data_IF_788723617469
#
_entry.id   IF_788723617469
#
_cell.length_a   1.000
_cell.length_b   1.000
_cell.length_c   1.000
_cell.angle_alpha   90.00
_cell.angle_beta   90.00
_cell.angle_gamma   90.00
#
_symmetry.space_group_name_H-M   'P 1'
#
loop_
_entity.id
_entity.type
_entity.pdbx_description
1 polymer ?
#
# COMPACT_ATOMS: atom_id res chain seq x y z
N UNK A 1 9.32 -77.83 34.22
CA UNK A 1 9.62 -77.00 33.27
C UNK A 1 8.39 -77.26 33.00
N UNK A 2 7.74 -75.58 33.61
CA UNK A 2 6.52 -75.06 33.29
C UNK A 2 6.23 -73.83 34.06
N UNK A 3 6.77 -73.48 34.37
CA UNK A 3 6.73 -71.91 35.29
C UNK A 3 7.48 -70.82 34.32
N UNK A 4 8.21 -71.29 33.15
CA UNK A 4 8.81 -69.82 32.24
C UNK A 4 7.60 -69.43 31.32
N UNK A 5 6.86 -70.67 30.96
CA UNK A 5 5.74 -69.90 29.71
C UNK A 5 4.96 -68.90 30.10
N UNK A 6 4.37 -69.30 31.30
CA UNK A 6 3.77 -68.17 32.00
C UNK A 6 4.39 -67.11 32.76
N UNK A 7 5.33 -66.66 32.97
CA UNK A 7 6.11 -65.12 33.08
C UNK A 7 5.68 -64.25 31.85
N UNK A 8 6.58 -65.22 30.74
CA UNK A 8 6.61 -64.62 29.67
C UNK A 8 5.05 -63.68 28.82
N UNK A 9 4.05 -64.79 29.28
CA UNK A 9 2.78 -64.44 28.79
C UNK A 9 2.06 -63.36 29.65
N UNK A 10 2.65 -63.56 30.96
CA UNK A 10 1.83 -62.64 32.13
C UNK A 10 1.98 -61.35 31.85
N UNK A 11 3.85 -61.26 32.03
CA UNK A 11 4.54 -60.11 31.89
C UNK A 11 4.60 -58.83 30.98
N UNK A 12 5.58 -60.11 30.08
CA UNK A 12 6.10 -59.42 28.70
C UNK A 12 5.04 -59.07 27.63
N UNK A 13 3.90 -59.80 27.37
CA UNK A 13 2.81 -58.96 26.88
C UNK A 13 2.05 -57.72 27.00
N UNK A 14 1.54 -57.74 28.46
CA UNK A 14 1.19 -56.51 28.39
C UNK A 14 2.40 -54.96 28.51
N UNK A 15 3.38 -55.30 28.71
CA UNK A 15 4.62 -54.32 28.84
C UNK A 15 4.86 -54.06 27.75
N UNK A 16 5.08 -54.99 26.80
CA UNK A 16 4.99 -54.25 25.17
C UNK A 16 3.83 -53.93 24.28
N UNK A 17 2.60 -54.69 25.06
CA UNK A 17 1.22 -53.74 24.29
C UNK A 17 1.02 -52.34 24.86
N UNK A 18 1.67 -52.01 26.16
CA UNK A 18 1.84 -50.86 27.00
C UNK A 18 2.55 -49.95 26.14
N UNK A 19 3.64 -50.77 25.58
CA UNK A 19 5.42 -49.52 25.03
C UNK A 19 4.86 -49.11 24.24
N UNK A 20 4.00 -49.94 23.06
CA UNK A 20 3.27 -49.84 21.50
C UNK A 20 1.89 -48.70 21.68
N UNK A 21 1.24 -49.05 22.47
CA UNK A 21 -0.05 -47.97 22.94
C UNK A 21 0.56 -46.60 23.08
N UNK A 22 1.56 -46.78 24.16
CA UNK A 22 2.03 -45.54 24.31
C UNK A 22 3.01 -44.26 23.31
N UNK A 23 3.63 -45.13 22.62
CA UNK A 23 4.17 -44.85 21.52
C UNK A 23 3.30 -44.18 20.08
N UNK A 24 2.52 -44.66 20.13
CA UNK A 24 1.51 -45.00 19.30
C UNK A 24 0.62 -43.50 19.81
N UNK A 25 0.35 -43.00 20.80
CA UNK A 25 -0.86 -42.21 21.60
C UNK A 25 0.31 -40.80 21.50
N UNK A 26 1.61 -40.94 22.12
CA UNK A 26 2.29 -39.96 21.37
C UNK A 26 2.61 -39.32 20.21
N UNK A 27 2.73 -40.25 19.32
CA UNK A 27 2.93 -40.02 17.80
C UNK A 27 1.74 -39.48 17.10
N UNK A 28 0.43 -40.02 17.97
CA UNK A 28 -0.78 -39.46 17.51
C UNK A 28 -1.41 -38.16 18.09
N UNK A 29 -0.96 -37.86 19.40
CA UNK A 29 -1.17 -36.43 20.29
C UNK A 29 0.01 -35.46 19.31
N UNK A 30 1.30 -36.05 18.86
CA UNK A 30 2.33 -35.21 18.36
C UNK A 30 1.73 -34.63 17.18
N UNK A 31 1.55 -35.39 16.34
CA UNK A 31 0.52 -34.91 14.99
C UNK A 31 -0.13 -34.69 14.92
N UNK A 32 -1.45 -34.20 15.83
CA UNK A 32 -2.61 -33.55 16.13
C UNK A 32 -2.35 -32.31 16.91
N UNK A 33 -1.13 -32.15 17.80
CA UNK A 33 -0.86 -30.92 17.78
C UNK A 33 -0.26 -30.36 16.83
N UNK A 34 1.05 -30.64 16.13
CA UNK A 34 1.31 -30.03 15.27
C UNK A 34 0.30 -29.94 13.86
N UNK A 35 -0.77 -30.51 13.91
CA UNK A 35 -1.58 -29.86 12.85
C UNK A 35 -2.59 -28.84 13.45
N UNK A 36 -2.78 -28.65 14.84
CA UNK A 36 -3.19 -27.84 15.57
C UNK A 36 -2.21 -26.56 15.65
N UNK A 37 -1.02 -26.59 16.03
CA UNK A 37 -0.25 -25.44 15.91
C UNK A 37 -0.08 -24.77 14.21
N UNK A 38 0.17 -25.57 13.56
CA UNK A 38 0.43 -24.98 11.98
C UNK A 38 -1.67 -24.38 11.43
N UNK A 39 -2.20 -24.45 12.21
CA UNK A 39 -4.15 -24.26 11.36
C UNK A 39 -4.11 -22.52 12.74
N UNK A 40 -3.24 -22.96 13.75
CA UNK A 40 -3.48 -21.43 14.62
C UNK A 40 -2.66 -20.55 13.72
N UNK A 41 -0.90 -21.13 13.17
CA UNK A 41 -0.10 -20.12 12.72
C UNK A 41 -0.73 -19.63 11.37
N UNK A 42 -1.47 -20.65 10.49
CA UNK A 42 -2.14 -19.94 9.44
C UNK A 42 -2.89 -18.76 9.61
N UNK A 43 -4.23 -18.87 10.59
CA UNK A 43 -5.07 -17.75 11.06
C UNK A 43 -4.46 -16.75 11.38
N UNK A 44 -3.09 -17.09 11.88
CA UNK A 44 -2.44 -15.42 12.90
C UNK A 44 -2.11 -15.20 11.20
N UNK A 45 -1.73 -16.31 10.36
CA UNK A 45 -1.20 -15.36 9.13
C UNK A 45 -2.08 -14.50 8.63
N UNK A 46 -3.54 -15.09 7.84
CA UNK A 46 -4.27 -14.70 7.63
C UNK A 46 -4.94 -13.12 8.20
N UNK A 47 -4.96 -13.24 9.81
CA UNK A 47 -5.77 -12.46 10.51
C UNK A 47 -4.32 -10.99 10.01
N UNK A 48 -3.55 -11.24 9.82
CA UNK A 48 -2.41 -10.47 10.29
C UNK A 48 -2.13 -9.72 8.64
N UNK A 49 -2.37 -10.30 7.29
CA UNK A 49 -2.66 -10.32 6.10
C UNK A 49 -3.78 -9.38 5.82
N UNK A 50 -5.28 -9.43 6.62
CA UNK A 50 -5.99 -8.82 6.66
C UNK A 50 -5.83 -7.85 7.26
N UNK A 51 -5.35 -7.43 8.35
CA UNK A 51 -4.73 -5.88 8.94
C UNK A 51 -4.36 -5.66 8.05
N UNK A 52 -2.97 -5.73 7.75
CA UNK A 52 -2.20 -5.05 6.59
C UNK A 52 -3.09 -4.55 5.39
N UNK A 53 -3.38 -5.09 4.35
CA UNK A 53 -4.57 -4.87 3.70
C UNK A 53 -5.91 -3.58 4.10
N UNK A 54 -6.37 -3.64 5.27
CA UNK A 54 -7.08 -2.82 5.86
C UNK A 54 -6.33 -1.80 6.31
N UNK A 55 -5.28 -1.63 6.84
CA UNK A 55 -4.13 -0.29 7.13
C UNK A 55 -3.95 0.65 5.89
N UNK A 56 -3.02 -0.44 5.29
CA UNK A 56 -2.82 0.27 3.68
C UNK A 56 -3.87 0.64 2.52
N UNK A 57 -5.06 -0.27 2.85
CA UNK A 57 -6.55 0.26 2.34
C UNK A 57 -7.14 2.22 2.43
N UNK A 58 -6.28 2.09 4.18
CA UNK A 58 -7.07 3.04 4.68
C UNK A 58 -5.69 4.21 4.39
N UNK A 59 -4.21 3.77 4.11
CA UNK A 59 -3.98 4.91 4.31
C UNK A 59 -3.48 5.55 2.13
N UNK A 60 -3.96 4.53 1.72
CA UNK A 60 -4.19 4.73 0.48
C UNK A 60 -5.52 5.97 0.04
N UNK A 61 -6.70 6.09 0.84
CA UNK A 61 -7.64 6.69 0.76
C UNK A 61 -7.18 8.15 1.32
N UNK A 62 -6.83 8.06 2.56
CA UNK A 62 -6.06 9.21 3.13
C UNK A 62 -5.30 10.10 2.22
N UNK A 63 -4.46 9.36 1.70
CA UNK A 63 -3.52 9.98 0.40
C UNK A 63 -4.64 10.94 -0.46
N UNK A 64 -5.11 9.91 -1.38
CA UNK A 64 -5.86 10.45 -1.86
C UNK A 64 -6.54 11.95 -1.70
N UNK A 65 -6.91 11.81 -0.57
CA UNK A 65 -7.88 12.84 -0.21
C UNK A 65 -7.45 14.08 -0.20
N UNK A 66 -6.47 13.67 0.86
CA UNK A 66 -5.66 15.10 1.09
C UNK A 66 -4.66 15.19 0.04
N UNK A 67 -4.00 14.99 -1.38
CA UNK A 67 -3.66 15.38 -2.07
C UNK A 67 -4.53 15.96 -3.17
N UNK A 68 -6.33 15.56 -3.30
CA UNK A 68 -7.02 15.96 -3.56
C UNK A 68 -7.71 17.34 -2.95
N UNK A 69 -7.24 17.41 -2.07
CA UNK A 69 -7.79 18.56 -1.06
C UNK A 69 -6.90 19.74 -1.15
N UNK A 70 -5.71 19.43 -1.44
CA UNK A 70 -4.62 20.65 -1.87
C UNK A 70 -4.84 20.81 -3.34
N UNK A 71 -5.14 19.88 -4.27
CA UNK A 71 -5.15 20.05 -5.57
C UNK A 71 -6.32 21.25 -6.20
N UNK A 72 -7.29 20.85 -5.25
CA UNK A 72 -8.37 21.72 -5.65
C UNK A 72 -8.71 23.07 -4.35
N UNK A 73 -7.34 23.30 -3.27
CA UNK A 73 -7.05 24.22 -3.04
C UNK A 73 -6.17 25.28 -3.66
N UNK A 74 -5.44 24.54 -4.50
CA UNK A 74 -4.68 25.59 -5.20
C UNK A 74 -5.05 26.35 -6.43
N UNK A 75 -6.21 26.03 -7.59
CA UNK A 75 -6.82 26.64 -8.59
C UNK A 75 -6.92 27.85 -8.06
N UNK A 76 -6.59 28.49 -9.43
CA UNK A 76 -6.75 30.15 -9.03
C UNK A 76 -5.80 30.60 -8.50
N UNK A 77 -5.01 29.77 -7.58
CA UNK A 77 -3.72 30.52 -6.08
C UNK A 77 -2.85 30.77 -6.96
N UNK A 78 -2.23 32.10 -6.73
CA UNK A 78 -0.69 31.90 -6.55
C UNK A 78 -0.08 31.26 -5.52
N UNK A 79 1.48 30.67 -5.65
CA UNK A 79 1.91 30.31 -4.59
C UNK A 79 2.14 30.94 -3.27
N UNK A 80 2.08 31.98 -3.23
CA UNK A 80 2.14 33.07 -2.04
C UNK A 80 0.34 32.29 -0.99
N UNK A 81 -0.19 32.62 -1.81
CA UNK A 81 -1.75 32.67 -0.80
C UNK A 81 -1.70 30.96 -0.45
N UNK A 82 -1.61 30.06 -1.33
CA UNK A 82 -1.31 28.59 -1.77
C UNK A 82 -0.43 27.98 -0.36
N UNK A 83 0.89 28.55 -0.46
CA UNK A 83 2.32 27.92 0.68
C UNK A 83 1.60 28.16 1.87
N UNK A 84 1.05 29.16 2.28
CA UNK A 84 1.08 29.24 3.66
C UNK A 84 -0.33 29.08 4.36
N UNK A 85 -0.61 27.96 3.33
CA UNK A 85 -2.42 27.36 4.45
C UNK A 85 -1.51 25.69 3.73
N UNK A 86 -3.10 25.64 2.53
CA UNK A 86 -3.16 23.91 2.25
C UNK A 86 -2.00 23.59 1.73
N UNK A 87 -0.87 23.85 1.24
CA UNK A 87 0.33 23.23 0.64
C UNK A 87 1.01 22.54 1.92
N UNK A 88 1.17 23.61 3.25
CA UNK A 88 1.81 23.08 4.71
C UNK A 88 1.12 22.11 5.29
N UNK A 89 0.15 22.14 5.24
CA UNK A 89 -0.66 21.23 5.51
C UNK A 89 -0.92 20.10 5.19
N UNK A 90 -0.79 20.21 3.46
CA UNK A 90 -0.36 18.55 3.02
C UNK A 90 0.96 18.30 3.41
N UNK A 91 1.91 19.42 3.36
CA UNK A 91 3.17 18.95 3.53
C UNK A 91 4.05 17.87 5.18
N UNK A 92 2.64 18.19 5.79
CA UNK A 92 2.33 17.90 7.12
C UNK A 92 2.07 16.44 7.64
N UNK A 93 1.29 16.51 6.96
CA UNK A 93 0.46 15.19 6.30
C UNK A 93 1.20 14.24 5.69
N UNK A 94 1.93 14.43 4.48
CA UNK A 94 2.00 13.41 3.55
C UNK A 94 4.05 13.35 4.30
N UNK A 95 4.16 14.06 5.30
CA UNK A 95 5.60 13.53 6.23
C UNK A 95 5.45 12.23 6.76
N UNK A 96 4.08 12.23 7.52
CA UNK A 96 3.38 11.58 8.60
C UNK A 96 2.62 10.00 7.58
N UNK A 97 2.26 10.45 6.30
CA UNK A 97 1.71 9.72 5.40
C UNK A 97 2.93 8.46 5.10
N UNK A 98 4.05 9.34 4.53
CA UNK A 98 5.27 8.50 4.37
C UNK A 98 5.63 7.85 5.21
N UNK A 99 5.75 8.34 6.49
CA UNK A 99 6.33 7.39 7.33
C UNK A 99 5.69 5.93 7.72
N UNK A 100 4.26 6.26 7.36
CA UNK A 100 3.08 5.37 7.32
C UNK A 100 3.65 4.26 6.39
N UNK A 101 3.65 4.63 5.14
CA UNK A 101 3.88 3.95 3.66
C UNK A 101 5.37 3.04 3.91
N UNK A 102 5.92 3.59 4.49
CA UNK A 102 7.35 2.81 4.80
C UNK A 102 7.17 1.70 5.52
N UNK A 103 6.44 1.74 7.04
CA UNK A 103 6.18 0.84 7.71
C UNK A 103 5.09 -0.14 7.28
N UNK A 104 4.45 0.37 6.39
CA UNK A 104 3.40 -0.56 5.94
C UNK A 104 4.33 -1.58 4.81
N UNK A 105 5.25 -1.01 4.14
CA UNK A 105 6.09 -1.60 3.20
C UNK A 105 6.64 -2.78 3.62
N UNK A 106 7.32 -3.31 4.97
CA UNK A 106 7.63 -4.36 5.58
C UNK A 106 6.57 -5.02 5.89
N UNK A 107 5.37 -4.82 6.53
CA UNK A 107 4.74 -5.79 6.52
C UNK A 107 3.79 -6.16 5.54
N UNK A 108 3.75 -5.82 4.58
CA UNK A 108 3.21 -6.28 2.70
C UNK A 108 4.38 -7.21 2.39
N UNK A 109 5.61 -6.66 2.54
CA UNK A 109 6.86 -7.46 2.29
C UNK A 109 6.53 -9.34 3.01
N UNK A 110 5.36 -9.26 4.27
CA UNK A 110 5.91 -9.98 4.96
C UNK A 110 4.58 -10.95 4.18
N UNK A 111 3.39 -10.32 4.49
CA UNK A 111 2.71 -11.17 3.66
C UNK A 111 1.65 -11.10 2.27
N UNK A 112 2.21 -10.17 1.85
CA UNK A 112 2.10 -10.25 0.36
C UNK A 112 3.29 -10.49 -0.74
N UNK A 113 4.17 -10.03 -0.57
CA UNK A 113 5.33 -9.78 -1.42
C UNK A 113 6.29 -8.83 -1.50
N UNK A 114 7.68 -8.88 -1.70
CA UNK A 114 8.01 -7.08 -2.29
C UNK A 114 7.57 -7.00 -3.00
N UNK A 115 7.00 -7.59 -4.33
CA UNK A 115 6.62 -6.70 -5.67
C UNK A 115 5.22 -6.10 -5.26
N UNK A 116 4.46 -6.87 -4.13
CA UNK A 116 3.29 -5.80 -3.52
C UNK A 116 3.84 -4.79 -2.78
N UNK A 117 4.61 -4.69 -2.01
CA UNK A 117 5.27 -3.65 -1.01
C UNK A 117 6.15 -2.41 -2.16
N UNK A 118 6.85 -2.75 -2.82
CA UNK A 118 7.31 -1.79 -4.03
C UNK A 118 6.49 -1.26 -5.21
N UNK A 119 5.44 -1.38 -4.93
CA UNK A 119 4.08 -0.89 -5.25
C UNK A 119 3.47 0.36 -4.96
N UNK A 120 3.70 0.05 -3.86
CA UNK A 120 3.24 0.86 -2.57
C UNK A 120 4.30 2.55 -2.60
N UNK A 121 5.61 1.64 -2.57
CA UNK A 121 6.78 2.72 -2.03
C UNK A 121 8.09 1.96 -2.48
N UNK A 122 8.85 2.69 -3.19
CA UNK A 122 10.44 2.06 -3.23
C UNK A 122 11.20 2.52 -2.34
N UNK A 123 11.15 2.07 -1.22
CA UNK A 123 12.28 2.46 0.35
C UNK A 123 13.60 2.39 -0.13
N UNK A 124 14.21 1.65 -0.94
CA UNK A 124 15.62 1.41 -1.24
C UNK A 124 15.89 2.88 -2.66
N UNK A 125 15.31 3.60 -2.81
CA UNK A 125 15.39 4.65 -3.57
C UNK A 125 15.26 6.18 -2.73
N UNK A 126 14.55 6.20 -1.74
CA UNK A 126 14.53 6.85 -0.53
C UNK A 126 15.44 7.65 -0.14
N UNK A 127 16.97 6.86 0.02
CA UNK A 127 18.28 6.96 0.47
C UNK A 127 19.19 8.05 -0.82
N UNK A 128 18.65 7.91 -2.36
CA UNK A 128 19.40 8.01 -3.34
C UNK A 128 18.53 9.37 -4.18
N UNK A 129 17.70 9.91 -3.20
CA UNK A 129 16.97 11.23 -3.93
C UNK A 129 16.53 12.17 -2.80
N UNK A 130 17.90 13.30 -2.92
CA UNK A 130 17.26 14.19 -2.03
C UNK A 130 16.71 15.36 -3.14
N UNK A 131 15.31 15.88 -2.70
CA UNK A 131 14.23 16.77 -3.68
C UNK A 131 15.17 18.07 -3.87
N UNK A 132 14.98 18.51 -5.08
CA UNK A 132 15.27 20.13 -4.82
C UNK A 132 16.00 20.43 -6.04
N UNK A 133 16.35 20.08 -7.20
CA UNK A 133 17.16 21.14 -8.36
C UNK A 133 15.60 21.59 -8.97
N UNK A 134 15.19 22.87 -8.67
CA UNK A 134 14.15 23.34 -8.69
C UNK A 134 14.57 23.90 -10.75
N UNK A 135 15.62 24.36 -10.90
CA UNK A 135 16.55 24.50 -11.99
C UNK A 135 16.61 23.51 -13.26
N UNK A 136 16.56 22.46 -12.60
CA UNK A 136 16.51 20.87 -13.45
C UNK A 136 15.39 21.51 -14.59
N UNK A 137 15.73 20.85 -15.59
CA UNK A 137 14.51 21.03 -16.82
C UNK A 137 13.54 19.87 -16.58
N UNK A 138 13.87 18.91 -15.76
CA UNK A 138 12.62 18.45 -15.32
C UNK A 138 12.65 18.25 -13.52
N UNK A 139 11.91 19.51 -12.99
CA UNK A 139 11.80 19.19 -11.98
C UNK A 139 11.22 18.46 -11.05
N UNK A 140 9.97 17.96 -12.01
CA UNK A 140 9.28 17.40 -11.00
C UNK A 140 9.68 15.60 -11.71
N UNK A 141 10.16 15.03 -12.25
CA UNK A 141 10.30 13.67 -12.22
C UNK A 141 11.24 12.89 -11.02
N UNK A 142 9.98 12.20 -10.99
CA UNK A 142 10.61 11.42 -9.61
C UNK A 142 12.33 10.72 -10.23
N UNK A 143 12.74 9.70 -9.13
CA UNK A 143 13.23 8.71 -9.38
C UNK A 143 13.22 7.97 -10.09
N UNK A 144 14.14 6.81 -10.78
CA UNK A 144 12.90 5.58 -11.40
C UNK A 144 13.19 5.94 -13.20
N UNK A 145 12.54 5.10 -13.75
CA UNK A 145 11.69 5.24 -14.93
C UNK A 145 10.59 5.66 -15.22
N UNK A 146 10.16 6.22 -16.27
CA UNK A 146 8.71 6.44 -16.61
C UNK A 146 7.93 5.59 -16.30
N UNK A 147 7.88 4.48 -16.19
CA UNK A 147 7.26 2.65 -16.24
C UNK A 147 7.15 2.69 -14.40
N UNK A 148 7.52 3.46 -13.30
CA UNK A 148 8.13 3.10 -11.73
C UNK A 148 7.18 3.60 -11.40
N UNK A 149 6.41 4.40 -11.55
CA UNK A 149 5.48 5.61 -10.64
C UNK A 149 4.75 4.27 -9.62
N UNK A 150 5.55 4.48 -8.47
CA UNK A 150 4.46 3.98 -7.11
C UNK A 150 3.65 5.11 -6.84
N UNK A 151 2.70 4.48 -5.59
CA UNK A 151 1.93 5.53 -4.78
C UNK A 151 2.32 6.51 -4.50
N UNK A 152 3.63 6.46 -4.11
CA UNK A 152 4.31 7.76 -3.53
C UNK A 152 5.15 8.84 -4.42
N UNK A 153 5.09 7.79 -5.73
CA UNK A 153 5.70 8.93 -6.68
C UNK A 153 4.57 9.34 -7.18
N UNK A 154 3.37 9.08 -7.57
CA UNK A 154 2.06 9.72 -8.02
C UNK A 154 1.98 10.90 -7.17
N UNK A 155 2.20 10.74 -5.94
CA UNK A 155 1.89 11.88 -4.76
C UNK A 155 2.82 13.25 -5.12
N UNK A 156 4.03 12.81 -5.04
CA UNK A 156 5.28 13.86 -5.30
C UNK A 156 5.50 14.52 -6.55
N UNK A 157 4.78 13.61 -7.68
CA UNK A 157 4.73 14.02 -8.91
C UNK A 157 3.66 15.26 -8.59
N UNK A 158 2.30 14.96 -8.31
CA UNK A 158 1.21 15.79 -8.08
C UNK A 158 1.44 16.89 -7.49
N UNK A 159 1.72 16.70 -6.31
CA UNK A 159 2.57 17.77 -5.11
C UNK A 159 3.58 18.91 -6.36
N UNK A 160 4.56 18.25 -6.96
CA UNK A 160 5.57 19.58 -7.53
C UNK A 160 4.87 20.11 -8.34
N UNK A 161 4.10 19.39 -9.38
CA UNK A 161 3.02 19.89 -10.75
C UNK A 161 2.29 20.82 -9.98
N UNK A 162 1.42 20.89 -8.99
CA UNK A 162 0.54 21.99 -8.24
C UNK A 162 1.03 23.02 -7.87
N UNK A 163 2.40 22.90 -6.97
CA UNK A 163 3.76 24.03 -6.95
C UNK A 163 3.73 24.76 -7.96
N UNK A 164 3.84 24.17 -8.86
CA UNK A 164 4.34 24.65 -10.43
C UNK A 164 3.73 25.85 -11.13
N UNK A 165 2.17 25.17 -10.67
CA UNK A 165 1.25 25.46 -11.35
C UNK A 165 0.36 27.06 -10.50
N UNK A 166 0.73 26.49 -9.93
CA UNK A 166 0.74 27.87 -8.43
C UNK A 166 1.44 28.75 -8.94
N UNK A 167 3.07 28.51 -8.88
CA UNK A 167 3.95 29.22 -9.40
C UNK A 167 3.87 30.16 -10.60
N UNK A 168 3.06 29.97 -11.26
CA UNK A 168 2.64 30.04 -12.98
C UNK A 168 1.29 31.18 -12.85
N UNK A 169 1.03 30.81 -11.61
CA UNK A 169 -0.58 31.28 -11.32
C UNK A 169 0.01 33.02 -10.86
N UNK A 170 1.06 33.13 -9.62
CA UNK A 170 1.87 34.62 -9.27
C UNK A 170 2.15 35.50 -10.85
N UNK A 171 3.08 34.68 -11.56
CA UNK A 171 3.38 35.11 -12.63
C UNK A 171 2.15 35.84 -13.12
N UNK A 172 1.06 35.15 -13.85
CA UNK A 172 0.09 35.56 -14.38
C UNK A 172 -0.68 36.84 -13.65
N UNK A 173 -1.05 36.83 -12.51
CA UNK A 173 -1.17 38.08 -11.51
C UNK A 173 -0.37 39.16 -11.11
N UNK A 174 1.09 39.24 -11.26
CA UNK A 174 1.82 39.97 -11.62
C UNK A 174 1.72 40.49 -12.55
N UNK A 175 1.93 40.41 -13.74
CA UNK A 175 1.77 40.69 -15.60
C UNK A 175 0.72 41.12 -15.81
N UNK A 176 -0.65 40.81 -15.45
CA UNK A 176 -2.29 41.76 -15.35
C UNK A 176 -2.31 42.76 -14.54
N UNK A 177 -1.18 42.58 -12.85
CA UNK A 177 -1.34 43.95 -12.02
C UNK A 177 -0.44 44.92 -12.75
N UNK A 178 0.66 44.25 -13.98
CA UNK A 178 1.49 45.23 -14.64
C UNK A 178 1.03 45.57 -15.72
N UNK A 179 0.07 45.20 -16.10
CA UNK A 179 -0.54 45.56 -17.49
C UNK A 179 0.59 45.17 -18.79
N UNK A 180 1.66 43.80 -18.52
CA UNK A 180 2.62 43.34 -19.59
C UNK A 180 1.80 42.57 -19.80
N UNK A 181 1.75 42.35 -21.14
CA UNK A 181 1.01 41.84 -22.53
C UNK A 181 1.52 40.26 -23.29
N UNK A 182 3.10 40.60 -23.41
CA UNK A 182 4.32 40.13 -24.06
C UNK A 182 3.93 38.40 -23.79
N UNK A 183 3.79 38.41 -22.89
CA UNK A 183 4.09 36.77 -22.56
C UNK A 183 2.79 36.40 -21.28
N UNK A 184 1.91 37.21 -20.98
CA UNK A 184 0.92 36.38 -20.35
C UNK A 184 0.00 35.16 -21.08
N UNK A 185 -0.39 35.93 -22.28
CA UNK A 185 -1.16 34.59 -22.86
C UNK A 185 -0.47 32.85 -22.69
N UNK A 186 1.50 32.97 -22.88
CA UNK A 186 2.05 32.00 -22.98
C UNK A 186 2.03 31.19 -21.73
N UNK A 187 1.85 32.00 -20.38
CA UNK A 187 1.91 31.35 -19.30
C UNK A 187 0.03 31.09 -18.91
N UNK A 188 -0.93 31.49 -19.02
CA UNK A 188 -1.98 31.09 -19.17
C UNK A 188 -2.21 29.65 -19.54
N UNK A 189 -1.58 29.61 -20.76
CA UNK A 189 -1.51 28.20 -21.38
C UNK A 189 -1.01 27.22 -20.73
N UNK A 190 0.14 27.29 -19.82
CA UNK A 190 1.30 26.37 -19.55
C UNK A 190 0.09 26.38 -18.31
N UNK A 191 -0.18 27.53 -17.36
CA UNK A 191 -0.98 26.86 -16.02
C UNK A 191 -1.97 25.99 -16.62
N UNK A 192 -3.35 26.09 -17.63
CA UNK A 192 -3.96 25.28 -17.73
C UNK A 192 -3.42 24.07 -18.36
N UNK A 193 -2.50 23.61 -19.15
CA UNK A 193 -2.17 22.33 -19.25
C UNK A 193 -1.42 21.85 -18.15
N UNK A 194 -1.06 22.44 -17.26
CA UNK A 194 -0.76 22.31 -15.99
C UNK A 194 -1.92 21.63 -15.10
N UNK A 195 -2.63 22.66 -14.92
CA UNK A 195 -4.47 21.73 -14.87
C UNK A 195 -4.80 20.15 -15.03
N UNK A 196 -4.80 20.53 -16.31
CA UNK A 196 -5.06 19.12 -16.97
C UNK A 196 -4.19 17.67 -16.51
N UNK A 197 -2.79 18.21 -16.09
CA UNK A 197 -1.52 17.39 -15.87
C UNK A 197 -2.12 16.68 -14.43
N UNK A 198 -2.20 17.32 -13.51
CA UNK A 198 -2.76 17.44 -12.05
C UNK A 198 -3.93 16.93 -11.80
N UNK A 199 -5.39 16.59 -13.03
CA UNK A 199 -6.14 16.41 -12.82
C UNK A 199 -5.99 14.65 -13.31
N UNK A 200 -4.91 14.68 -14.58
CA UNK A 200 -4.44 13.34 -15.22
C UNK A 200 -3.73 12.50 -13.83
N UNK A 201 -3.25 13.48 -13.36
CA UNK A 201 -2.34 12.64 -11.99
C UNK A 201 -3.32 11.79 -10.91
N UNK A 202 -4.31 12.88 -10.51
CA UNK A 202 -5.26 12.20 -9.69
C UNK A 202 -6.12 11.28 -10.02
N UNK A 203 -6.28 11.14 -11.51
CA UNK A 203 -6.96 10.11 -11.77
C UNK A 203 -6.27 8.85 -11.94
N UNK A 204 -5.05 9.03 -12.23
CA UNK A 204 -4.22 8.15 -12.23
C UNK A 204 -3.75 7.24 -10.95
N UNK A 205 -3.84 8.41 -9.91
CA UNK A 205 -3.36 7.80 -8.52
C UNK A 205 -4.63 6.95 -7.88
N UNK A 206 -6.32 7.60 -8.19
CA UNK A 206 -7.16 6.97 -8.17
C UNK A 206 -7.29 5.33 -8.60
N UNK A 207 -7.09 5.37 -9.71
CA UNK A 207 -6.60 3.86 -10.54
C UNK A 207 -5.81 3.08 -10.33
N UNK A 208 -4.47 3.47 -9.79
CA UNK A 208 -3.39 2.89 -8.90
C UNK A 208 -4.21 2.04 -7.69
N UNK A 209 -5.05 3.02 -7.24
CA UNK A 209 -4.93 2.51 -5.39
C UNK A 209 -6.23 1.36 -5.65
N UNK A 210 -7.06 1.86 -6.86
CA UNK A 210 -8.20 0.53 -7.11
C UNK A 210 -7.42 -0.81 -7.79
N UNK A 211 -6.69 -0.81 -8.92
CA UNK A 211 -5.88 -1.96 -9.19
C UNK A 211 -4.49 -2.74 -7.63
N UNK A 212 -4.39 -1.58 -6.69
CA UNK A 212 -3.59 -1.99 -5.53
C UNK A 212 -4.21 -3.06 -5.19
N UNK A 213 -5.89 -2.21 -4.66
CA UNK A 213 -6.73 -2.81 -3.58
C UNK A 213 -7.32 -4.20 -3.99
N UNK A 214 -7.46 -4.48 -5.53
CA UNK A 214 -7.85 -5.78 -6.22
C UNK A 214 -6.80 -6.18 -6.15
N UNK A 215 -5.48 -6.06 -5.87
CA UNK A 215 -4.22 -7.01 -6.09
C UNK A 215 -4.04 -7.27 -4.26
N UNK A 216 -4.85 -6.94 -3.76
CA UNK A 216 -4.51 -7.76 -2.10
C UNK A 216 -5.72 -8.18 -1.91
N UNK A 217 -6.89 -7.79 -2.51
CA UNK A 217 -8.37 -8.51 -2.23
C UNK A 217 -7.90 -10.28 -2.95
N UNK A 218 -7.17 -10.34 -4.07
CA UNK A 218 -6.88 -11.49 -4.92
C UNK A 218 -5.87 -12.57 -4.02
N UNK A 219 -4.50 -11.44 -3.58
CA UNK A 219 -3.66 -12.40 -2.70
C UNK A 219 -4.22 -13.10 -1.29
N UNK A 220 -5.39 -12.27 -0.75
CA UNK A 220 -6.03 -12.52 0.65
C UNK A 220 -6.79 -14.42 -0.01
N UNK A 221 -7.55 -13.56 -0.90
CA UNK A 221 -8.47 -15.02 -1.60
C UNK A 221 -7.19 -15.87 -1.58
N UNK A 222 -6.07 -16.00 -2.36
CA UNK A 222 -5.33 -16.99 -2.47
C UNK A 222 -4.49 -17.53 -1.25
N UNK A 223 -4.45 -16.68 -0.13
CA UNK A 223 -3.84 -17.65 1.46
C UNK A 223 -5.17 -17.97 1.93
N UNK A 224 -6.41 -18.40 1.13
CA UNK A 224 -7.67 -18.88 1.65
C UNK A 224 -8.34 -18.25 2.70
N UNK A 225 -8.58 -16.96 2.92
CA UNK A 225 -9.81 -16.11 3.09
C UNK A 225 -11.22 -16.19 2.54
N UNK A 226 -12.14 -16.88 3.24
CA UNK A 226 -13.25 -17.20 2.46
C UNK A 226 -14.09 -16.12 2.01
N UNK A 227 -13.94 -16.29 0.81
CA UNK A 227 -15.05 -15.19 -0.50
C UNK A 227 -16.24 -15.41 -0.13
N UNK A 228 -17.35 -14.11 0.01
CA UNK A 228 -18.16 -14.60 0.23
C UNK A 228 -18.97 -14.90 -1.44
N UNK A 229 -19.75 -16.06 -1.41
CA UNK A 229 -20.36 -16.41 -3.17
C UNK A 229 -21.54 -15.95 -2.90
N UNK A 230 -22.08 -15.05 -3.70
CA UNK A 230 -23.19 -14.58 -3.70
C UNK A 230 -23.83 -15.81 -4.56
N UNK A 231 -25.28 -16.34 -4.09
CA UNK A 231 -25.47 -17.34 -4.46
C UNK A 231 -27.01 -16.19 -5.58
N UNK A 232 -27.01 -15.99 -6.70
CA UNK A 232 -28.04 -15.99 -7.71
C UNK A 232 -28.89 -16.25 -7.79
N UNK A 233 -30.22 -16.16 -7.15
CA UNK A 233 -31.15 -17.12 -7.08
C UNK A 233 -31.54 -16.81 -8.53
N UNK A 234 -31.63 -18.49 -9.34
CA UNK A 234 -32.00 -18.34 -10.21
C UNK A 234 -33.61 -18.47 -10.22
N UNK A 235 -33.87 -17.26 -10.41
CA UNK A 235 -35.95 -17.00 -10.86
C UNK A 235 -36.26 -17.82 -11.69
N UNK A 236 -36.41 -19.17 -11.16
CA UNK A 236 -37.17 -19.75 -12.01
C UNK A 236 -38.56 -19.88 -11.50
N UNK A 237 -39.72 -19.47 -12.72
CA UNK A 237 -41.03 -19.65 -12.88
C UNK A 237 -41.40 -18.12 -12.30
#
# INVERSE_FOLDING_TARGET
MNDDVSYWQNVVGPVAAALITSTLALGGISWQLSRQEAQAERVRFIDGAQATAQETSRLLNDGYNELTKMVNASHNKGWKEFSELSWRDYMDFHRRWREQLIVEHFKLVRYFGKRMADNLIHVDEIDLHPVGDISSPSPCMPAGGKGDLDIAKLAFVTECTTRIAAVTQDIIDDDIANKRTGDVMASIQEHSKQEDVESQLLDDYEKSTVRYLRALDETLTQLGDPQVTVVTRSSRT
#
